data_IF_073956797759
#
_entry.id   IF_073956797759
#
_cell.length_a   1.000
_cell.length_b   1.000
_cell.length_c   1.000
_cell.angle_alpha   90.00
_cell.angle_beta   90.00
_cell.angle_gamma   90.00
#
_symmetry.space_group_name_H-M   'P 1'
#
loop_
_entity.id
_entity.type
_entity.pdbx_description
1 polymer ?
#
# COMPACT_ATOMS: atom_id res chain seq x y z
N UNK A 1 10.27 1.41 -0.84
CA UNK A 1 10.57 1.67 -2.43
C UNK A 1 10.04 2.76 -3.31
N UNK A 2 10.54 2.36 -4.58
CA UNK A 2 10.11 3.19 -5.84
C UNK A 2 8.45 2.73 -6.07
N UNK A 3 7.39 3.73 -6.70
CA UNK A 3 6.17 3.46 -6.91
C UNK A 3 5.80 2.45 -7.51
N UNK A 4 6.81 2.22 -8.77
CA UNK A 4 6.41 0.92 -9.54
C UNK A 4 6.99 -0.38 -9.13
N UNK A 5 7.92 -0.61 -7.40
CA UNK A 5 8.23 -1.21 -6.85
C UNK A 5 6.63 -1.66 -6.17
N UNK A 6 6.36 -0.84 -5.57
CA UNK A 6 5.09 -0.97 -4.53
C UNK A 6 4.04 -1.59 -5.39
N UNK A 7 3.72 -0.97 -6.71
CA UNK A 7 2.72 -1.30 -7.42
C UNK A 7 2.54 -3.14 -8.07
N UNK A 8 4.11 -3.70 -8.37
CA UNK A 8 4.33 -4.45 -8.66
C UNK A 8 4.19 -5.74 -7.84
N UNK A 9 4.64 -5.54 -6.40
CA UNK A 9 5.01 -5.78 -5.12
C UNK A 9 2.99 -6.24 -4.98
N UNK A 10 2.30 -5.45 -4.32
CA UNK A 10 0.87 -5.12 -4.28
C UNK A 10 0.55 -5.84 -5.29
N UNK A 11 0.43 -5.98 -6.47
CA UNK A 11 -0.34 -6.78 -7.49
C UNK A 11 0.04 -8.29 -7.76
N UNK A 12 1.01 -8.54 -7.27
CA UNK A 12 1.76 -10.19 -6.91
C UNK A 12 1.06 -10.32 -6.06
N UNK A 13 1.03 -9.28 -4.64
CA UNK A 13 0.91 -10.05 -3.56
C UNK A 13 -1.40 -10.25 -3.60
N UNK A 14 -1.84 -8.90 -4.27
CA UNK A 14 -3.02 -9.10 -4.81
C UNK A 14 -3.59 -10.42 -5.31
N UNK A 15 -2.80 -10.71 -6.63
CA UNK A 15 -2.87 -11.83 -7.19
C UNK A 15 -2.71 -13.50 -6.27
N UNK A 16 -1.89 -13.23 -5.53
CA UNK A 16 -1.78 -14.65 -4.34
C UNK A 16 -2.52 -14.59 -3.43
N UNK A 17 -3.52 -13.63 -2.98
CA UNK A 17 -4.73 -13.72 -2.53
C UNK A 17 -6.02 -14.01 -3.48
N UNK A 18 -6.11 -13.41 -4.58
CA UNK A 18 -7.22 -13.56 -4.67
C UNK A 18 -7.37 -14.56 -5.77
N UNK A 19 -6.06 -15.39 -5.98
CA UNK A 19 -6.05 -16.39 -7.41
C UNK A 19 -6.94 -17.69 -6.95
N UNK A 20 -7.24 -18.24 -5.94
CA UNK A 20 -8.49 -19.46 -5.31
C UNK A 20 -9.76 -18.99 -6.74
N UNK A 21 -10.81 -17.80 -7.04
CA UNK A 21 -11.43 -17.18 -7.22
C UNK A 21 -11.51 -16.97 -8.56
N UNK A 22 -10.44 -16.64 -9.17
CA UNK A 22 -10.15 -15.98 -10.39
C UNK A 22 -10.92 -16.47 -11.58
N UNK A 23 -11.34 -17.83 -11.76
CA UNK A 23 -12.25 -18.78 -12.42
C UNK A 23 -13.48 -18.45 -12.20
N UNK A 24 -14.14 -18.57 -11.01
CA UNK A 24 -15.62 -18.48 -10.56
C UNK A 24 -16.03 -17.35 -10.46
N UNK A 25 -14.87 -16.32 -10.36
CA UNK A 25 -15.38 -14.53 -9.92
C UNK A 25 -14.30 -14.10 -10.73
N UNK A 26 -14.18 -13.69 -11.89
CA UNK A 26 -13.74 -13.10 -12.51
C UNK A 26 -13.72 -11.38 -12.32
N UNK A 27 -15.00 -10.85 -12.09
CA UNK A 27 -15.00 -9.74 -11.91
C UNK A 27 -14.73 -9.35 -10.42
N UNK A 28 -14.92 -9.76 -9.66
CA UNK A 28 -14.23 -9.38 -8.00
C UNK A 28 -13.07 -9.83 -8.07
N UNK A 29 -12.53 -10.96 -9.00
CA UNK A 29 -11.04 -11.01 -8.99
C UNK A 29 -10.12 -9.42 -9.42
N UNK A 30 -10.57 -8.98 -10.49
CA UNK A 30 -10.51 -8.26 -11.69
C UNK A 30 -10.59 -6.65 -10.64
N UNK A 31 -11.45 -6.56 -10.15
CA UNK A 31 -11.79 -5.16 -9.14
C UNK A 31 -10.61 -5.04 -7.81
N UNK A 32 -10.98 -6.31 -7.05
CA UNK A 32 -9.66 -6.29 -6.25
C UNK A 32 -8.34 -5.83 -6.94
N UNK A 33 -8.42 -6.17 -7.38
CA UNK A 33 -6.52 -6.09 -8.36
C UNK A 33 -6.44 -4.93 -8.74
N UNK A 34 -7.04 -4.11 -9.47
CA UNK A 34 -7.18 -2.76 -9.71
C UNK A 34 -7.43 -1.73 -8.57
N UNK A 35 -8.08 -1.87 -7.45
CA UNK A 35 -8.33 -1.71 -6.20
C UNK A 35 -7.01 -1.45 -5.67
N UNK A 36 -6.09 -2.51 -4.93
CA UNK A 36 -5.37 -2.88 -4.82
C UNK A 36 -4.12 -1.98 -5.56
N UNK A 37 -3.99 -1.99 -6.70
CA UNK A 37 -2.62 -1.25 -7.41
C UNK A 37 -3.24 0.09 -7.26
N UNK A 38 -3.76 0.93 -7.33
CA UNK A 38 -4.19 2.21 -7.24
C UNK A 38 -4.19 2.53 -5.47
N UNK A 39 -4.13 1.33 -4.37
CA UNK A 39 -4.39 1.64 -3.48
C UNK A 39 -2.73 1.80 -2.87
N UNK A 40 -2.18 1.35 -3.40
CA UNK A 40 -0.53 1.16 -3.25
C UNK A 40 0.61 2.34 -3.55
N UNK A 41 -0.20 3.27 -4.27
CA UNK A 41 0.14 4.44 -5.13
C UNK A 41 -0.50 5.36 -4.17
N UNK A 42 -1.72 5.46 -3.05
CA UNK A 42 -1.98 6.34 -2.32
C UNK A 42 -1.00 7.05 -0.96
N UNK A 43 -0.45 6.02 -0.43
CA UNK A 43 0.02 6.96 0.47
C UNK A 43 1.38 7.74 0.27
N UNK A 44 1.78 7.71 -1.49
CA UNK A 44 2.91 8.53 -1.74
C UNK A 44 2.67 9.89 -2.56
N UNK A 45 1.23 10.06 -2.39
CA UNK A 45 0.49 11.35 -2.35
C UNK A 45 0.92 12.30 -1.87
N UNK A 46 2.09 12.53 -0.61
CA UNK A 46 2.65 13.47 0.21
C UNK A 46 3.86 13.93 -0.46
N UNK A 47 4.42 13.44 -1.37
CA UNK A 47 5.98 13.51 -2.00
C UNK A 47 6.08 15.41 -2.01
N UNK A 48 7.22 15.80 -1.74
CA UNK A 48 6.67 17.36 -1.86
C UNK A 48 7.52 17.72 -3.44
N UNK A 49 8.00 16.51 -4.04
CA UNK A 49 7.74 16.22 -5.65
C UNK A 49 6.56 15.16 -6.24
N UNK A 50 5.38 14.99 -5.07
CA UNK A 50 4.48 14.25 -5.85
C UNK A 50 4.46 14.14 -7.09
N UNK A 51 5.00 12.90 -7.65
CA UNK A 51 4.30 12.56 -8.96
C UNK A 51 3.13 13.19 -9.55
N UNK A 52 2.11 13.20 -8.52
CA UNK A 52 0.81 13.32 -9.24
C UNK A 52 0.67 15.46 -9.14
N UNK A 53 1.21 15.96 -8.60
CA UNK A 53 1.57 17.46 -9.46
C UNK A 53 1.52 17.88 -10.39
N UNK A 54 2.98 16.78 -10.89
CA UNK A 54 3.50 17.17 -12.45
C UNK A 54 3.81 16.11 -13.20
N UNK A 55 2.73 15.01 -13.60
CA UNK A 55 2.05 14.13 -14.52
C UNK A 55 0.82 13.87 -14.25
N UNK A 56 0.42 14.07 -15.94
CA UNK A 56 -1.43 13.25 -15.95
C UNK A 56 -2.67 13.77 -15.32
N UNK A 57 -2.95 13.70 -16.68
CA UNK A 57 -4.88 14.93 -16.03
C UNK A 57 -5.59 13.67 -14.69
N UNK A 58 -4.72 12.38 -15.25
CA UNK A 58 -5.87 11.37 -13.86
C UNK A 58 -5.11 11.59 -12.87
N UNK A 59 -3.66 11.92 -12.42
CA UNK A 59 -3.12 11.85 -11.21
C UNK A 59 -3.19 12.95 -10.69
N UNK A 60 -3.59 14.42 -11.20
CA UNK A 60 -4.25 15.50 -10.67
C UNK A 60 -5.31 15.28 -9.98
N UNK A 61 -6.34 14.44 -10.90
CA UNK A 61 -7.72 14.18 -10.46
C UNK A 61 -8.01 13.41 -9.44
N UNK A 62 -6.63 12.70 -8.84
CA UNK A 62 -6.79 12.04 -7.72
C UNK A 62 -6.49 12.21 -6.50
N UNK A 63 -5.20 13.32 -6.96
CA UNK A 63 -4.91 14.91 -5.77
C UNK A 63 -5.90 15.39 -5.15
N UNK A 64 -6.40 15.96 -6.44
CA UNK A 64 -7.59 16.75 -6.11
C UNK A 64 -8.95 15.98 -4.46
N UNK A 65 -9.43 14.96 -5.43
CA UNK A 65 -10.19 14.00 -4.31
C UNK A 65 -9.15 13.64 -2.81
N UNK A 66 -8.33 13.54 -2.65
CA UNK A 66 -7.58 12.97 -2.00
C UNK A 66 -7.24 14.27 -0.94
N UNK A 67 -6.90 15.19 -1.23
CA UNK A 67 -6.30 16.03 -0.32
C UNK A 67 -7.13 17.02 0.09
N UNK A 68 -8.12 16.54 0.30
CA UNK A 68 -9.64 17.08 1.35
C UNK A 68 -9.17 16.44 2.59
N UNK A 69 -9.78 15.29 2.55
CA UNK A 69 -9.36 13.78 3.18
C UNK A 69 -8.55 13.60 4.22
N UNK A 70 -6.92 14.17 3.25
CA UNK A 70 -5.91 14.40 3.88
C UNK A 70 -5.92 14.93 4.77
N UNK A 71 -6.34 16.36 4.48
CA UNK A 71 -6.40 17.78 5.05
C UNK A 71 -7.30 17.39 6.83
N UNK A 72 -7.91 16.84 6.43
CA UNK A 72 -9.31 16.31 7.65
C UNK A 72 -8.78 15.51 8.61
N UNK A 73 -7.67 14.00 7.61
CA UNK A 73 -7.14 13.58 9.10
C UNK A 73 -6.11 13.58 9.69
N UNK A 74 -5.56 15.12 8.63
CA UNK A 74 -4.50 15.78 9.41
C UNK A 74 -5.14 16.68 10.63
N UNK A 75 -6.50 16.89 10.19
CA UNK A 75 -7.28 18.12 11.55
C UNK A 75 -7.58 17.00 12.62
N UNK A 76 -8.33 15.49 12.47
CA UNK A 76 -8.51 14.59 13.56
C UNK A 76 -7.93 14.26 14.12
N UNK A 77 -6.32 13.66 13.74
CA UNK A 77 -5.09 13.23 14.87
C UNK A 77 -4.04 14.75 15.27
N UNK A 78 -4.63 15.75 14.76
CA UNK A 78 -4.04 16.67 15.43
C UNK A 78 -4.75 17.09 16.46
N UNK A 79 -5.97 16.75 16.59
CA UNK A 79 -6.74 17.08 17.85
C UNK A 79 -6.51 16.01 19.03
N UNK A 80 -6.40 15.09 18.71
CA UNK A 80 -6.03 13.30 19.31
C UNK A 80 -4.74 13.81 19.70
N UNK A 81 -3.46 13.81 19.04
CA UNK A 81 -2.11 14.38 19.56
C UNK A 81 -1.93 15.99 19.05
N UNK A 82 -1.86 16.79 19.79
CA UNK A 82 -1.73 18.22 19.87
C UNK A 82 0.18 18.34 19.71
N UNK A 83 0.64 17.73 20.29
CA UNK A 83 1.94 17.76 20.53
C UNK A 83 3.15 17.25 19.28
N UNK A 84 2.31 16.60 18.93
CA UNK A 84 2.95 15.46 17.07
C UNK A 84 2.26 16.58 15.88
N UNK A 85 1.62 17.84 15.94
CA UNK A 85 0.97 18.11 14.86
C UNK A 85 1.77 18.82 13.69
N UNK A 86 3.63 18.85 13.91
CA UNK A 86 4.25 19.20 13.01
C UNK A 86 4.76 17.89 12.68
N UNK A 87 4.87 16.80 13.05
CA UNK A 87 5.66 15.46 12.08
C UNK A 87 4.67 14.75 11.38
N UNK A 88 3.28 15.15 11.83
CA UNK A 88 1.47 14.71 11.15
C UNK A 88 2.01 15.21 9.55
N UNK A 89 2.71 16.36 9.28
CA UNK A 89 2.73 17.19 7.79
C UNK A 89 3.75 16.64 7.50
N UNK A 90 4.23 15.70 8.38
CA UNK A 90 6.13 15.69 7.09
C UNK A 90 5.75 14.28 6.31
N UNK A 91 6.50 14.18 5.25
CA UNK A 91 6.86 13.19 4.29
C UNK A 91 7.03 12.03 4.80
N UNK A 92 5.83 10.66 5.07
CA UNK A 92 5.88 9.55 5.88
C UNK A 92 5.27 10.23 7.35
N UNK A 93 4.67 10.96 7.49
CA UNK A 93 3.57 11.33 8.79
C UNK A 93 2.64 10.27 9.04
N UNK A 94 1.08 10.83 8.78
CA UNK A 94 0.02 10.17 9.32
C UNK A 94 -0.65 9.42 8.33
N UNK A 95 -0.54 9.74 6.44
CA UNK A 95 -0.51 8.87 5.72
C UNK A 95 0.20 7.83 5.40
N UNK A 96 1.31 7.88 6.10
CA UNK A 96 2.20 6.75 6.53
C UNK A 96 2.05 5.41 7.25
N UNK A 97 0.44 5.58 7.81
CA UNK A 97 0.67 4.63 9.44
C UNK A 97 -0.88 4.19 8.98
N UNK A 98 -1.67 2.75 9.83
CA UNK A 98 -2.69 2.53 9.50
C UNK A 98 -3.42 3.31 9.98
N UNK A 99 -3.57 4.09 10.92
CA UNK A 99 -5.23 4.65 11.34
C UNK A 99 -5.61 6.01 10.42
N UNK A 100 -3.89 6.62 9.96
CA UNK A 100 -4.46 7.22 9.26
C UNK A 100 -4.61 7.07 7.57
N UNK A 101 -4.49 5.88 6.90
CA UNK A 101 -5.01 4.96 5.98
C UNK A 101 -5.99 5.21 5.99
N UNK A 102 -7.03 4.14 7.11
CA UNK A 102 -7.98 4.18 7.30
C UNK A 102 -9.16 4.85 7.37
N UNK A 103 -8.56 6.03 7.92
CA UNK A 103 -9.48 7.34 8.21
C UNK A 103 -9.39 7.99 7.08
N UNK A 104 -8.40 8.00 6.12
CA UNK A 104 -8.30 9.27 5.16
C UNK A 104 -9.06 8.18 3.84
N UNK A 105 -8.61 7.24 3.65
CA UNK A 105 -9.29 6.53 2.60
C UNK A 105 -11.10 6.22 2.89
N UNK A 106 -11.70 6.23 4.67
CA UNK A 106 -12.35 6.22 4.53
C UNK A 106 -13.78 7.26 4.45
N UNK A 107 -13.24 8.06 4.68
CA UNK A 107 -13.60 9.95 4.23
C UNK A 107 -13.89 9.33 2.45
N UNK A 108 -13.06 8.94 1.91
CA UNK A 108 -13.37 9.27 0.62
C UNK A 108 -14.22 7.77 0.37
N UNK A 109 -14.06 6.71 0.45
CA UNK A 109 -15.09 5.63 -0.07
C UNK A 109 -16.28 5.26 0.30
N UNK A 110 -16.46 6.04 2.00
CA UNK A 110 -17.82 5.55 2.53
C UNK A 110 -19.21 6.64 1.96
N UNK A 111 -18.59 7.95 1.33
CA UNK A 111 -19.27 8.53 0.92
C UNK A 111 -19.56 8.31 -0.73
N UNK A 112 -18.39 7.82 -1.49
CA UNK A 112 -18.48 7.33 -3.06
C UNK A 112 -19.01 5.88 -2.82
N UNK A 113 -19.13 5.46 -2.12
CA UNK A 113 -20.32 3.66 -1.72
C UNK A 113 -21.27 4.17 -1.53
N UNK A 114 -21.67 5.21 -0.91
CA UNK A 114 -23.41 5.50 -0.45
C UNK A 114 -23.81 6.37 -1.44
N UNK A 115 -22.96 7.13 -2.29
CA UNK A 115 -23.52 7.76 -3.67
C UNK A 115 -23.61 6.86 -4.66
N UNK A 116 -23.00 5.90 -4.91
CA UNK A 116 -22.92 4.66 -5.93
C UNK A 116 -24.15 3.79 -5.49
N UNK A 117 -24.69 3.88 -4.25
CA UNK A 117 -26.05 3.52 -3.41
C UNK A 117 -27.16 4.04 -4.16
N UNK A 118 -27.18 5.44 -4.17
CA UNK A 118 -28.21 6.00 -4.42
C UNK A 118 -28.30 6.65 -5.23
N UNK A 119 -27.65 5.95 -6.43
CA UNK A 119 -27.62 6.12 -8.07
C UNK A 119 -27.95 4.84 -8.41
N UNK A 120 -28.22 3.65 -7.69
CA UNK A 120 -28.49 2.12 -7.72
C UNK A 120 -27.53 1.45 -8.66
N UNK A 121 -26.27 1.78 -8.54
CA UNK A 121 -25.29 1.08 -9.07
C UNK A 121 -24.26 0.40 -8.07
N UNK A 122 -24.74 0.18 -7.48
CA UNK A 122 -24.09 -0.11 -5.90
C UNK A 122 -23.93 -1.87 -6.21
N UNK A 123 -22.79 -2.43 -6.27
CA UNK A 123 -22.86 -4.56 -6.03
C UNK A 123 -21.66 -4.46 -5.41
N UNK A 124 -21.28 -6.17 -5.57
CA UNK A 124 -20.39 -6.58 -4.24
C UNK A 124 -18.68 -6.09 -5.07
N UNK A 125 -18.53 -6.14 -6.52
CA UNK A 125 -17.50 -5.47 -7.00
C UNK A 125 -17.16 -4.50 -6.51
N UNK A 126 -18.27 -3.50 -6.12
CA UNK A 126 -17.84 -1.69 -5.98
C UNK A 126 -16.95 -2.00 -4.22
N UNK A 127 -17.71 -3.06 -3.86
CA UNK A 127 -17.41 -3.14 -2.40
C UNK A 127 -16.01 -3.58 -2.00
N UNK A 128 -15.42 -4.29 -2.99
CA UNK A 128 -14.35 -5.32 -3.21
C UNK A 128 -13.54 -4.40 -4.19
N UNK A 129 -13.71 -3.76 -4.74
CA UNK A 129 -12.69 -2.71 -5.13
C UNK A 129 -12.24 -1.72 -4.37
N UNK A 130 -13.20 -1.38 -3.45
CA UNK A 130 -13.02 -0.22 -2.37
C UNK A 130 -12.20 -1.04 -0.85
N UNK A 131 -12.59 -2.50 -1.17
CA UNK A 131 -11.70 -3.55 -0.10
C UNK A 131 -10.10 -3.29 -0.58
N UNK A 132 -10.28 -3.32 -2.00
CA UNK A 132 -9.06 -3.58 -2.47
C UNK A 132 -8.29 -2.13 -2.46
N UNK A 133 -8.72 -1.03 -2.60
CA UNK A 133 -7.91 0.51 -2.15
C UNK A 133 -7.29 0.47 -0.99
N UNK A 134 -8.26 -0.62 0.19
CA UNK A 134 -7.45 -0.08 1.77
C UNK A 134 -6.40 -1.51 1.39
N UNK A 135 -6.75 -2.56 1.34
CA UNK A 135 -5.69 -3.49 1.07
C UNK A 135 -4.19 -3.47 0.41
N UNK A 136 -4.31 -2.08 -0.96
CA UNK A 136 -3.23 -2.21 -1.54
C UNK A 136 -2.30 -0.79 -0.56
N UNK A 137 -3.23 -0.04 -0.16
CA UNK A 137 -2.71 1.13 0.60
C UNK A 137 -1.72 0.41 2.00
N UNK A 138 -2.57 -0.42 2.30
CA UNK A 138 -2.02 -1.31 3.40
C UNK A 138 -0.47 -2.41 3.16
N UNK A 139 -0.55 -2.49 1.89
CA UNK A 139 0.45 -3.51 1.36
C UNK A 139 1.24 -2.58 1.29
N UNK A 140 1.84 -1.21 0.66
CA UNK A 140 2.53 -0.36 0.53
C UNK A 140 2.97 -0.14 1.97
N UNK A 141 2.29 0.15 3.02
CA UNK A 141 3.12 0.44 4.42
C UNK A 141 3.91 -0.86 4.53
N UNK A 142 3.33 -1.96 4.77
CA UNK A 142 3.97 -3.12 4.57
C UNK A 142 5.57 -3.36 4.10
N UNK A 143 5.15 -2.93 2.47
CA UNK A 143 6.82 -2.63 1.79
C UNK A 143 7.99 -1.66 2.13
N UNK A 144 7.08 -0.82 2.80
CA UNK A 144 8.08 0.58 3.17
C UNK A 144 8.82 -0.27 3.96
N UNK A 145 8.23 -0.96 5.14
CA UNK A 145 8.75 -1.70 6.53
C UNK A 145 9.77 -2.08 6.02
N UNK A 146 10.33 -2.74 4.89
CA UNK A 146 11.22 -3.62 4.31
C UNK A 146 12.59 -2.28 4.12
N UNK A 147 12.33 -1.35 3.86
CA UNK A 147 13.02 0.00 3.25
C UNK A 147 14.13 0.53 4.48
N UNK A 148 15.19 1.51 3.82
CA UNK A 148 15.84 1.52 5.17
C UNK A 148 15.53 2.85 5.77
N UNK A 149 14.33 3.24 5.14
CA UNK A 149 13.43 5.10 6.03
C UNK A 149 12.49 4.01 6.77
N UNK A 150 12.01 2.93 6.62
CA UNK A 150 11.11 2.34 7.53
C UNK A 150 9.55 3.00 7.24
N UNK A 151 8.31 2.58 8.41
CA UNK A 151 7.61 3.26 8.51
C UNK A 151 6.87 3.32 9.67
N UNK A 152 6.02 3.88 10.32
CA UNK A 152 5.76 4.28 11.50
C UNK A 152 4.04 3.27 11.65
N UNK A 153 4.16 2.03 11.33
CA UNK A 153 2.46 1.26 10.96
C UNK A 153 1.43 2.12 12.37
N UNK A 154 1.77 2.31 13.36
CA UNK A 154 1.02 3.11 14.31
C UNK A 154 0.79 4.64 15.19
N UNK A 155 1.54 4.99 13.94
CA UNK A 155 1.82 7.07 14.40
C UNK A 155 0.26 7.60 13.97
N UNK A 156 -0.04 7.59 15.07
CA UNK A 156 0.43 9.28 15.90
C UNK A 156 0.53 8.92 17.49
N UNK A 157 0.17 7.13 17.77
CA UNK A 157 0.20 6.61 19.14
C UNK A 157 1.63 6.05 19.33
N UNK A 158 1.92 5.83 18.47
CA UNK A 158 3.77 4.92 18.88
C UNK A 158 4.35 6.12 17.73
N UNK A 159 6.14 6.25 18.16
CA UNK A 159 6.80 5.89 17.26
C UNK A 159 7.82 4.99 17.12
N UNK A 160 7.37 3.95 17.22
CA UNK A 160 8.15 2.54 17.15
C UNK A 160 8.11 2.35 15.49
N UNK A 161 9.52 2.85 14.66
CA UNK A 161 9.17 2.47 13.23
C UNK A 161 9.50 1.48 12.88
N UNK A 162 9.44 0.40 12.10
CA UNK A 162 9.67 -0.90 11.30
C UNK A 162 10.46 -0.53 10.41
N UNK A 163 11.42 -1.40 10.24
CA UNK A 163 12.36 -0.72 8.99
C UNK A 163 13.62 -2.13 8.49
N UNK A 164 14.01 -2.19 7.56
CA UNK A 164 14.40 -3.28 6.99
C UNK A 164 15.89 -2.43 6.24
N UNK A 165 16.40 -2.67 5.10
CA UNK A 165 17.81 -3.08 4.86
C UNK A 165 17.72 -1.93 3.19
N UNK A 166 16.60 -2.57 2.57
CA UNK A 166 15.86 -1.79 1.09
C UNK A 166 16.67 -0.28 0.55
N UNK A 167 17.56 0.00 0.11
CA UNK A 167 17.99 1.40 -0.63
C UNK A 167 17.16 1.76 -1.40
N UNK A 168 16.83 3.03 -1.31
CA UNK A 168 16.16 3.48 -2.36
C UNK A 168 16.49 4.96 -2.83
N UNK A 169 17.62 5.53 -2.38
CA UNK A 169 17.97 6.01 -2.79
C UNK A 169 19.41 5.77 -3.38
N UNK A 170 20.44 4.89 -3.63
CA UNK A 170 21.29 4.53 -3.84
C UNK A 170 21.21 4.67 -5.88
N UNK A 171 22.25 5.97 -6.26
CA UNK A 171 22.05 6.41 -7.54
C UNK A 171 23.10 5.60 -8.59
N UNK A 172 23.99 4.44 -7.97
CA UNK A 172 25.30 3.80 -8.38
C UNK A 172 24.52 2.55 -9.02
N UNK A 173 23.72 2.01 -7.60
CA UNK A 173 23.53 0.36 -8.13
C UNK A 173 21.98 0.01 -6.96
N UNK A 174 20.79 0.24 -8.17
CA UNK A 174 19.47 0.32 -7.61
C UNK A 174 19.37 -1.31 -7.18
N UNK A 175 18.36 -1.37 -5.67
CA UNK A 175 18.38 -2.64 -4.95
C UNK A 175 17.19 -3.87 -5.71
N UNK A 176 18.18 -5.21 -6.07
CA UNK A 176 17.25 -5.88 -6.96
C UNK A 176 16.43 -6.99 -5.91
N UNK A 177 16.05 -6.47 -4.60
CA UNK A 177 15.33 -7.06 -3.81
C UNK A 177 14.08 -6.74 -4.05
N UNK A 178 13.63 -5.66 -4.37
CA UNK A 178 12.13 -5.47 -4.73
C UNK A 178 11.64 -6.49 -5.91
N UNK A 179 12.38 -6.25 -6.62
CA UNK A 179 12.08 -7.38 -7.86
C UNK A 179 11.92 -9.04 -7.60
N UNK A 180 12.95 -9.39 -6.67
CA UNK A 180 12.98 -10.44 -5.82
C UNK A 180 11.63 -10.70 -5.24
N UNK A 181 11.28 -9.68 -4.03
CA UNK A 181 9.80 -10.24 -3.76
C UNK A 181 8.63 -10.03 -4.52
N UNK A 182 8.78 -9.47 -5.75
CA UNK A 182 7.28 -9.77 -6.60
C UNK A 182 8.04 -11.06 -7.26
N UNK A 183 8.72 -11.35 -7.24
CA UNK A 183 9.28 -12.65 -7.77
C UNK A 183 8.79 -14.15 -6.86
N UNK A 184 9.17 -13.85 -5.31
CA UNK A 184 8.39 -14.86 -4.50
C UNK A 184 6.55 -14.92 -4.85
N UNK A 185 6.16 -13.39 -4.56
CA UNK A 185 4.98 -13.75 -4.87
C UNK A 185 4.06 -14.39 -5.95
N UNK A 186 4.52 -14.19 -7.12
CA UNK A 186 3.84 -14.37 -8.49
C UNK A 186 4.06 -16.06 -8.25
N UNK A 187 5.24 -16.84 -8.33
CA UNK A 187 5.84 -18.49 -7.93
C UNK A 187 5.19 -19.06 -7.04
N UNK A 188 4.34 -18.29 -5.76
CA UNK A 188 4.11 -18.97 -4.83
C UNK A 188 2.39 -19.09 -5.54
N UNK A 189 1.32 -17.73 -6.13
CA UNK A 189 0.20 -18.00 -6.47
C UNK A 189 0.31 -18.57 -7.70
N UNK A 190 1.19 -18.36 -8.72
CA UNK A 190 1.29 -19.95 -10.09
C UNK A 190 0.95 -21.13 -8.99
N UNK A 191 1.79 -21.51 -7.92
CA UNK A 191 2.02 -22.81 -7.02
C UNK A 191 0.12 -23.04 -6.50
N UNK A 192 0.03 -21.78 -5.85
CA UNK A 192 -1.26 -22.15 -5.47
C UNK A 192 -2.55 -22.42 -6.86
N UNK A 193 -2.16 -21.71 -8.15
CA UNK A 193 -3.57 -21.71 -8.84
C UNK A 193 -3.15 -23.29 -9.19
N UNK A 194 -2.08 -23.57 -9.55
CA UNK A 194 -1.76 -25.18 -9.96
C UNK A 194 -2.40 -26.04 -9.08
N UNK A 195 -2.11 -26.41 -7.56
CA UNK A 195 -2.65 -26.40 -6.25
C UNK A 195 -4.78 -26.84 -6.81
N UNK A 196 -4.93 -25.56 -6.33
CA UNK A 196 -6.59 -25.00 -6.71
C UNK A 196 -6.95 -25.92 -8.09
N UNK A 197 -6.33 -26.22 -9.12
CA UNK A 197 -7.07 -26.48 -10.65
C UNK A 197 -6.78 -28.20 -10.55
N UNK A 198 -5.64 -28.70 -10.13
CA UNK A 198 -5.57 -30.47 -10.14
C UNK A 198 -5.84 -30.65 -8.93
N UNK A 199 -5.97 -30.57 -7.66
CA UNK A 199 -6.10 -31.32 -6.50
C UNK A 199 -7.16 -30.95 -5.26
N UNK A 200 -7.27 -29.37 -5.30
CA UNK A 200 -8.36 -28.86 -4.40
C UNK A 200 -8.62 -27.56 -4.13
N UNK A 201 -9.41 -27.40 -4.24
CA UNK A 201 -10.42 -25.77 -3.78
C UNK A 201 -9.74 -25.60 -2.37
N UNK A 202 -8.80 -24.33 -2.96
CA UNK A 202 -7.68 -23.87 -1.92
C UNK A 202 -8.77 -22.58 -1.54
N UNK A 203 -9.39 -22.40 0.00
CA UNK A 203 -9.85 -20.93 0.43
C UNK A 203 -9.38 -20.33 0.51
N UNK A 204 -9.66 -18.79 0.39
CA UNK A 204 -9.04 -17.53 -0.10
C UNK A 204 -8.42 -17.53 1.35
N UNK A 205 -8.82 -17.70 2.01
CA UNK A 205 -8.38 -17.48 3.66
C UNK A 205 -6.76 -17.81 3.70
N UNK A 206 -6.72 -19.25 3.34
CA UNK A 206 -5.03 -19.39 3.16
C UNK A 206 -4.07 -18.89 2.46
N UNK A 207 -5.03 -18.36 1.83
CA UNK A 207 -4.05 -17.59 0.82
C UNK A 207 -3.94 -16.22 1.65
N UNK A 208 -4.71 -15.62 1.79
CA UNK A 208 -4.39 -14.13 2.98
C UNK A 208 -3.54 -14.50 4.25
N UNK A 209 -3.29 -15.35 4.80
CA UNK A 209 -2.05 -16.26 5.95
C UNK A 209 -0.78 -16.66 4.82
N UNK A 210 -0.96 -17.36 3.67
CA UNK A 210 -0.05 -17.40 3.45
C UNK A 210 1.20 -16.21 2.48
N UNK A 211 0.09 -14.89 2.19
CA UNK A 211 0.52 -13.46 1.80
C UNK A 211 1.32 -12.56 3.14
N UNK A 212 0.85 -13.25 3.81
CA UNK A 212 1.57 -12.60 5.44
C UNK A 212 2.36 -13.11 5.86
N UNK A 213 2.99 -14.19 5.41
CA UNK A 213 3.74 -15.46 5.79
C UNK A 213 5.12 -15.30 4.23
N UNK A 214 4.33 -15.02 3.21
CA UNK A 214 5.53 -14.77 2.40
C UNK A 214 5.94 -13.12 2.93
N UNK A 215 5.14 -12.49 3.25
CA UNK A 215 5.42 -11.14 3.51
C UNK A 215 6.61 -11.19 4.83
N UNK A 216 6.42 -11.88 5.47
CA UNK A 216 7.53 -12.05 6.97
C UNK A 216 9.03 -12.72 6.29
N UNK A 217 8.59 -13.19 5.30
CA UNK A 217 9.66 -13.92 4.35
C UNK A 217 10.63 -12.36 4.05
N UNK A 218 9.80 -11.49 3.10
CA UNK A 218 10.30 -10.61 2.25
C UNK A 218 11.13 -9.57 3.41
N UNK A 219 10.37 -9.49 4.74
CA UNK A 219 10.57 -8.58 5.77
C UNK A 219 12.11 -9.19 6.51
N UNK A 220 12.07 -10.49 6.36
CA UNK A 220 13.33 -10.93 7.35
C UNK A 220 14.73 -10.75 5.66
N UNK A 221 14.25 -11.10 4.84
CA UNK A 221 15.39 -10.73 3.56
C UNK A 221 15.74 -9.59 3.96
N UNK A 222 14.79 -8.55 4.03
CA UNK A 222 14.93 -7.28 3.56
C UNK A 222 16.22 -6.46 4.85
N UNK A 223 16.10 -7.71 5.88
CA UNK A 223 17.35 -7.08 6.98
C UNK A 223 18.99 -7.30 6.54
N UNK A 224 19.14 -7.89 5.46
CA UNK A 224 19.97 -8.19 5.21
C UNK A 224 20.93 -6.54 4.56
N UNK A 225 22.13 -5.85 5.10
CA UNK A 225 22.33 -4.38 5.07
C UNK A 225 23.00 -4.49 3.78
N UNK A 226 22.33 -3.44 3.00
CA UNK A 226 22.99 -2.85 1.86
C UNK A 226 23.72 -1.48 2.67
N UNK A 227 24.30 -0.83 3.04
CA UNK A 227 24.84 0.30 3.19
C UNK A 227 23.30 1.40 3.03
N UNK A 228 22.45 1.34 4.13
CA UNK A 228 21.95 2.61 3.91
C UNK A 228 22.43 3.97 4.78
N UNK A 229 23.22 4.20 3.53
CA UNK A 229 23.62 6.02 3.95
C UNK A 229 22.37 6.53 4.24
N UNK A 230 23.05 6.97 5.02
CA UNK A 230 21.76 8.60 5.97
C UNK A 230 22.24 9.31 4.74
N UNK A 231 21.19 9.57 3.70
CA UNK A 231 21.25 11.03 3.09
C UNK A 231 21.37 11.61 4.38
N UNK A 232 22.49 12.41 4.51
CA UNK A 232 22.44 13.74 5.09
C UNK A 232 21.48 14.64 4.66
N UNK A 233 20.06 15.01 4.39
CA UNK A 233 19.61 16.21 4.10
C UNK A 233 20.07 17.25 4.54
N UNK A 234 20.89 17.78 3.82
CA UNK A 234 21.55 18.89 4.25
C UNK A 234 20.29 20.05 4.14
N UNK A 235 19.47 20.21 5.23
CA UNK A 235 18.60 21.27 5.82
C UNK A 235 19.87 22.55 5.70
N UNK A 236 19.99 23.15 5.07
CA UNK A 236 20.23 24.78 4.35
C UNK A 236 18.99 25.12 5.52
N UNK A 237 19.83 25.58 6.63
CA UNK A 237 18.49 27.05 7.07
C UNK A 237 19.10 28.07 6.63
#
# INVERSE_FOLDING_TARGET
MKGRDHSSITLMWAFLIMCPIMLTEPIIFVSFLIGAVIGAIFPDIDGGVSPYENKGEIMQFAGLIFKPAKLFTFWVFGLICPERKKELVQHRGIIHSIPGIVLCLGIVLVPLNLLILIIGYWNVSVLIFSLGLLAGAFFHLLEDSCTCSGVRLFYPFTEYKLRGGVNTLSTKREDDRPSRFASMFVLLSVAVLVIDLLITDIPIFLTIVLGFLCWGVMYRLSQKPNNCKQGSFIYNR
#
